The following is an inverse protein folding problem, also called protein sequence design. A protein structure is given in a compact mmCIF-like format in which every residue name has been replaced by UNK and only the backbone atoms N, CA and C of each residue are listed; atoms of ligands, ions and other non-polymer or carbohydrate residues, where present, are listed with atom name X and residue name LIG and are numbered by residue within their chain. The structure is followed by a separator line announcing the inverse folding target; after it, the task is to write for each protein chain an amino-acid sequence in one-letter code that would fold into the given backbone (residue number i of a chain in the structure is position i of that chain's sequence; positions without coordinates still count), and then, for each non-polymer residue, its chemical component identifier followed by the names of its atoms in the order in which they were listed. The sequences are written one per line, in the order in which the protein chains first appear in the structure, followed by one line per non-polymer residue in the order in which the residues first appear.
data_IF_662627926631
#
_entry.id   IF_662627926631
#
_cell.length_a   1.000
_cell.length_b   1.000
_cell.length_c   1.000
_cell.angle_alpha   90.00
_cell.angle_beta   90.00
_cell.angle_gamma   90.00
#
_symmetry.space_group_name_H-M   'P 1'
#
loop_
_entity.id
_entity.type
_entity.pdbx_description
1 polymer ?
#
# COMPACT_ATOMS: atom_id res chain seq x y z
N UNK A 1 -10.52 2.22 36.52
CA UNK A 1 -10.74 1.56 34.95
C UNK A 1 -9.62 2.39 34.33
N UNK A 2 -8.68 1.68 33.61
CA UNK A 2 -8.26 2.48 32.90
C UNK A 2 -8.82 2.68 30.97
N UNK A 3 -8.16 4.17 30.91
CA UNK A 3 -8.22 4.66 29.42
C UNK A 3 -7.93 3.91 28.54
N UNK A 4 -7.11 2.84 28.77
CA UNK A 4 -5.85 1.89 27.55
C UNK A 4 -7.20 1.51 26.31
N UNK A 5 -8.58 1.66 25.99
CA UNK A 5 -8.62 1.23 24.88
C UNK A 5 -9.00 2.49 24.37
N UNK A 6 -9.45 3.34 24.95
CA UNK A 6 -9.21 5.27 24.28
C UNK A 6 -7.92 5.47 23.56
N UNK A 7 -6.86 4.84 24.21
CA UNK A 7 -5.41 5.28 23.92
C UNK A 7 -5.11 4.67 23.08
N UNK A 8 -5.53 3.46 22.83
CA UNK A 8 -5.38 2.13 21.42
C UNK A 8 -5.52 2.89 20.49
N UNK A 9 -7.60 3.25 20.26
CA UNK A 9 -8.20 4.00 19.30
C UNK A 9 -7.38 5.20 19.15
N UNK A 10 -6.88 6.13 19.49
CA UNK A 10 -5.91 7.31 19.01
C UNK A 10 -4.35 7.04 18.25
N UNK A 11 -4.50 5.99 19.29
CA UNK A 11 -2.70 5.60 18.09
C UNK A 11 -3.20 4.98 16.83
N UNK A 12 -4.24 3.95 16.80
CA UNK A 12 -5.02 3.29 15.55
C UNK A 12 -5.06 4.30 14.63
N UNK A 13 -5.76 5.27 15.29
CA UNK A 13 -6.70 6.59 14.53
C UNK A 13 -4.80 7.51 13.46
N UNK A 14 -3.69 7.30 14.22
CA UNK A 14 -2.93 7.92 13.47
C UNK A 14 -2.49 7.16 12.03
N UNK A 15 -2.44 5.70 12.46
CA UNK A 15 -2.49 4.87 11.22
C UNK A 15 -3.41 4.81 10.05
N UNK A 16 -4.88 5.49 10.61
CA UNK A 16 -5.67 4.87 9.36
C UNK A 16 -5.20 5.86 8.56
N UNK A 17 -4.49 6.75 7.85
CA UNK A 17 -4.00 8.30 7.12
C UNK A 17 -3.41 7.31 6.19
N UNK A 18 -2.45 6.26 6.63
CA UNK A 18 -1.14 5.87 5.51
C UNK A 18 -1.51 4.38 5.54
N UNK A 19 -1.48 4.25 3.80
CA UNK A 19 -2.03 3.33 3.60
C UNK A 19 -0.60 2.32 3.79
N UNK A 20 -0.84 1.53 4.33
CA UNK A 20 -0.13 -0.22 4.82
C UNK A 20 -0.11 -1.05 3.48
N UNK A 21 1.33 -1.41 3.65
CA UNK A 21 1.66 -2.18 2.40
C UNK A 21 0.97 -3.41 1.94
N UNK A 22 0.46 -4.08 3.54
CA UNK A 22 -0.11 -5.47 3.41
C UNK A 22 -1.83 -5.18 3.60
N UNK A 23 -2.09 -4.00 3.41
CA UNK A 23 -3.57 -2.84 2.72
C UNK A 23 -3.39 -3.75 1.29
N UNK A 24 -2.18 -2.80 0.72
CA UNK A 24 -1.73 -2.98 -0.79
C UNK A 24 -1.72 -4.40 -1.32
N UNK A 25 -1.49 -5.31 -0.90
CA UNK A 25 -0.90 -6.49 -1.04
C UNK A 25 -2.51 -7.51 -1.18
N UNK A 26 -2.99 -6.98 -0.27
CA UNK A 26 -4.28 -7.83 0.31
C UNK A 26 -5.29 -7.61 -0.88
N UNK A 27 -5.42 -5.82 -1.59
CA UNK A 27 -6.11 -5.46 -2.15
C UNK A 27 -5.39 -5.78 -3.90
N UNK A 28 -4.41 -5.95 -4.07
CA UNK A 28 -3.98 -5.79 -5.47
C UNK A 28 -3.52 -7.25 -6.01
N UNK A 29 -3.50 -8.42 -5.29
CA UNK A 29 -3.35 -10.00 -5.86
C UNK A 29 -4.77 -10.40 -6.67
N UNK A 30 -5.80 -8.95 -6.30
CA UNK A 30 -6.89 -9.66 -7.08
C UNK A 30 -7.13 -9.12 -8.27
N UNK A 31 -5.89 -8.35 -8.47
CA UNK A 31 -6.00 -7.78 -9.66
C UNK A 31 -4.84 -7.65 -11.16
N UNK A 32 -4.02 -8.89 -10.75
CA UNK A 32 -2.86 -9.08 -10.76
C UNK A 32 -2.98 -9.21 -12.70
N UNK A 33 -3.71 -9.65 -13.55
CA UNK A 33 -3.74 -10.06 -14.44
C UNK A 33 -4.07 -8.52 -15.51
N UNK A 34 -4.71 -7.40 -14.61
CA UNK A 34 -4.94 -6.40 -15.38
C UNK A 34 -3.95 -5.66 -15.53
N UNK A 35 -2.51 -5.56 -14.80
CA UNK A 35 -1.33 -5.21 -15.02
C UNK A 35 -0.76 -5.84 -15.89
N UNK A 36 -0.85 -6.79 -16.46
CA UNK A 36 0.07 -7.03 -17.59
C UNK A 36 0.26 -5.62 -18.78
N UNK A 37 1.12 -5.99 -19.45
CA UNK A 37 1.51 -5.18 -20.44
C UNK A 37 1.39 -3.59 -20.38
N UNK A 38 0.78 -2.86 -18.81
CA UNK A 38 0.64 -2.00 -18.75
C UNK A 38 1.61 -0.94 -18.19
N UNK A 39 1.33 0.48 -18.13
CA UNK A 39 2.44 1.15 -17.48
C UNK A 39 1.80 1.53 -16.43
N UNK A 40 2.49 1.37 -15.12
CA UNK A 40 1.55 2.08 -14.13
C UNK A 40 2.59 3.30 -13.95
N UNK A 41 1.95 4.95 -13.15
CA UNK A 41 2.10 5.82 -13.24
C UNK A 41 1.89 5.80 -11.51
N UNK A 42 3.03 5.45 -11.01
CA UNK A 42 3.22 5.85 -9.39
C UNK A 42 3.24 7.13 -8.66
N UNK A 43 2.27 8.38 -9.37
CA UNK A 43 2.61 9.85 -9.31
C UNK A 43 2.88 9.58 -7.19
N UNK A 44 4.06 10.23 -6.74
CA UNK A 44 3.89 10.42 -5.28
C UNK A 44 4.95 11.71 -5.22
N UNK A 45 5.30 12.11 -3.95
CA UNK A 45 5.91 13.56 -3.52
C UNK A 45 7.22 12.52 -3.14
N UNK A 46 7.54 11.16 -2.54
CA UNK A 46 8.81 10.69 -2.10
C UNK A 46 8.32 9.24 -2.40
N UNK A 47 9.06 8.69 -3.23
CA UNK A 47 9.08 7.35 -3.81
C UNK A 47 9.61 6.48 -2.14
N UNK A 48 10.32 6.80 -1.73
CA UNK A 48 10.89 6.43 -1.17
C UNK A 48 9.70 5.87 0.54
N UNK A 49 8.76 6.60 0.45
CA UNK A 49 7.74 6.79 1.79
C UNK A 49 6.88 5.75 0.89
N UNK A 50 6.64 5.57 -0.35
CA UNK A 50 4.93 5.38 -0.98
C UNK A 50 5.14 3.89 -1.01
N UNK A 51 4.21 3.30 -0.58
CA UNK A 51 3.82 1.69 -0.35
C UNK A 51 3.20 1.41 -2.03
N UNK A 52 2.99 2.18 -2.29
CA UNK A 52 2.29 2.02 -3.67
C UNK A 52 3.27 1.96 -4.69
N UNK A 53 4.91 2.48 -4.69
CA UNK A 53 5.53 3.19 -5.24
C UNK A 53 6.55 1.26 -5.12
N UNK A 54 6.82 1.00 -3.74
CA UNK A 54 7.81 0.00 -2.94
C UNK A 54 6.71 -1.63 -3.96
N UNK A 55 5.41 -1.49 -3.42
CA UNK A 55 4.36 -2.51 -4.13
C UNK A 55 4.66 -2.88 -5.38
N UNK A 56 4.75 -1.65 -6.51
CA UNK A 56 4.89 -2.23 -8.01
C UNK A 56 6.30 -2.50 -8.37
N UNK A 57 6.99 -1.31 -7.72
CA UNK A 57 9.11 -1.60 -8.00
C UNK A 57 9.28 -3.16 -7.71
N UNK A 58 8.69 -3.64 -6.52
CA UNK A 58 9.17 -4.75 -6.26
C UNK A 58 8.40 -6.15 -6.86
N UNK A 59 7.38 -5.78 -6.99
CA UNK A 59 6.72 -7.04 -7.89
C UNK A 59 6.66 -6.77 -9.43
N UNK A 60 6.91 -5.94 -10.02
CA UNK A 60 6.99 -5.31 -11.52
C UNK A 60 7.34 -6.97 -12.72
N UNK A 61 8.44 -7.45 -12.34
CA UNK A 61 8.51 -8.64 -12.97
C UNK A 61 7.16 -9.86 -12.56
N UNK A 62 7.09 -9.93 -11.28
CA UNK A 62 5.95 -11.01 -11.13
C UNK A 62 4.73 -10.36 -11.79
N UNK A 63 4.38 -9.35 -12.24
CA UNK A 63 2.84 -8.74 -12.64
C UNK A 63 3.03 -8.19 -13.74
N UNK A 64 4.23 -8.44 -15.06
CA UNK A 64 4.67 -8.62 -16.09
C UNK A 64 4.44 -6.87 -16.60
N UNK A 65 4.44 -5.72 -15.75
CA UNK A 65 4.01 -4.51 -16.04
C UNK A 65 5.22 -3.76 -17.20
N UNK A 66 5.36 -3.24 -17.98
CA UNK A 66 5.81 -2.72 -19.28
C UNK A 66 7.38 -1.21 -18.48
#
# INVERSE_FOLDING_TARGET
MSNAQLHKAKAAKNDEFYTCLEDIENELQHYEEQFKDKVIYCNCDNPEWSKFYTYFADNAERLEIK
#
